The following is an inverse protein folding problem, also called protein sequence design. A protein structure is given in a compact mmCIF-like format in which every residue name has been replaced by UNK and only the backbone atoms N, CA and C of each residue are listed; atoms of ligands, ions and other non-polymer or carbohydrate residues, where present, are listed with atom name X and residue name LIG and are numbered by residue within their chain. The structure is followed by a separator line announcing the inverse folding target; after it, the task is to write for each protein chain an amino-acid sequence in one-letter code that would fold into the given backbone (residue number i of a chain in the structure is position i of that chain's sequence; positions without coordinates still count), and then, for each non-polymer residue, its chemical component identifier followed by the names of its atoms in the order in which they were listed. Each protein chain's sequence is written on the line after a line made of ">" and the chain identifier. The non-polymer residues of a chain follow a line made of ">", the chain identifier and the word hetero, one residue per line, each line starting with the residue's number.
data_IF_755370292908
#
_entry.id   IF_755370292908
#
_cell.length_a   1.000
_cell.length_b   1.000
_cell.length_c   1.000
_cell.angle_alpha   90.00
_cell.angle_beta   90.00
_cell.angle_gamma   90.00
#
_symmetry.space_group_name_H-M   'P 1'
#
loop_
_entity.id
_entity.type
_entity.pdbx_description
1 polymer ?
#
# COMPACT_ATOMS: atom_id res chain seq x y z
N UNK A 1 13.73 0.32 -22.23
CA UNK A 1 14.14 -0.30 -20.76
C UNK A 1 15.95 -0.67 -20.93
N UNK A 2 16.18 -1.57 -21.56
CA UNK A 2 17.42 -2.17 -20.88
C UNK A 2 18.80 -0.94 -20.70
N UNK A 3 18.61 -0.06 -21.81
CA UNK A 3 19.68 0.48 -22.25
C UNK A 3 19.59 1.56 -21.02
N UNK A 4 18.78 1.88 -20.60
CA UNK A 4 18.38 2.83 -19.31
C UNK A 4 19.57 2.17 -18.14
N UNK A 5 18.42 1.04 -17.81
CA UNK A 5 19.25 0.04 -16.72
C UNK A 5 20.60 -0.03 -16.50
N UNK A 6 20.96 0.04 -17.82
CA UNK A 6 22.38 -0.78 -18.14
C UNK A 6 23.37 0.95 -17.81
N UNK A 7 22.77 2.13 -18.14
CA UNK A 7 23.13 3.51 -17.64
C UNK A 7 23.17 3.80 -16.07
N UNK A 8 22.24 3.21 -15.95
CA UNK A 8 21.83 3.38 -14.46
C UNK A 8 22.98 2.66 -13.36
N UNK A 9 23.22 1.53 -13.44
CA UNK A 9 24.73 0.47 -13.16
C UNK A 9 25.70 1.09 -13.68
N UNK A 10 26.05 1.72 -14.74
CA UNK A 10 26.86 2.60 -14.70
C UNK A 10 27.43 3.51 -14.13
N UNK A 11 26.43 4.07 -13.89
CA UNK A 11 26.82 5.62 -13.64
C UNK A 11 26.32 5.57 -11.62
N UNK A 12 25.66 4.15 -11.01
CA UNK A 12 26.14 3.59 -9.70
C UNK A 12 27.57 3.26 -9.78
N UNK A 13 28.12 2.38 -10.52
CA UNK A 13 29.22 2.18 -10.17
C UNK A 13 30.02 2.99 -10.22
N UNK A 14 30.12 4.26 -11.06
CA UNK A 14 30.99 5.11 -11.46
C UNK A 14 30.83 5.85 -9.65
N UNK A 15 30.20 6.07 -9.17
CA UNK A 15 29.69 6.94 -7.74
C UNK A 15 30.16 6.28 -6.99
N UNK A 16 30.07 4.64 -7.07
CA UNK A 16 31.08 4.09 -5.61
C UNK A 16 32.17 3.88 -6.00
N UNK A 17 32.75 3.64 -7.14
CA UNK A 17 34.22 3.52 -7.55
C UNK A 17 34.83 2.01 -6.74
N UNK A 18 36.03 2.13 -5.86
CA UNK A 18 36.26 1.23 -5.19
C UNK A 18 35.33 1.16 -3.66
N UNK A 19 34.95 2.03 -3.43
CA UNK A 19 34.33 1.81 -2.05
C UNK A 19 33.33 0.45 -1.91
N UNK A 20 32.58 0.61 -3.49
CA UNK A 20 31.73 -0.51 -3.35
C UNK A 20 31.43 -1.66 -4.11
N UNK A 21 30.24 -2.14 -4.40
CA UNK A 21 29.90 -2.94 -5.90
C UNK A 21 28.06 -2.70 -5.90
N UNK A 22 27.83 -2.51 -7.27
CA UNK A 22 26.24 -2.79 -7.60
C UNK A 22 25.94 -4.12 -8.25
N UNK A 23 24.83 -4.53 -8.07
CA UNK A 23 24.70 -5.71 -8.12
C UNK A 23 22.86 -5.53 -9.26
N UNK A 24 22.79 -6.21 -10.11
CA UNK A 24 21.32 -6.30 -10.60
C UNK A 24 20.73 -7.48 -9.99
N UNK A 25 19.68 -7.43 -9.12
CA UNK A 25 18.80 -8.25 -9.06
C UNK A 25 17.81 -8.97 -9.49
N UNK A 26 17.24 -8.33 -10.36
CA UNK A 26 16.20 -8.60 -11.06
C UNK A 26 15.48 -7.45 -11.90
N UNK A 27 14.92 -7.31 -13.06
CA UNK A 27 14.16 -6.33 -13.67
C UNK A 27 14.41 -5.18 -13.31
N UNK A 28 14.19 -3.98 -12.63
CA UNK A 28 14.74 -2.63 -12.63
C UNK A 28 15.44 -2.67 -10.91
N UNK A 29 15.03 -3.73 -10.13
CA UNK A 29 16.03 -3.48 -8.70
C UNK A 29 17.74 -3.85 -8.58
N UNK A 30 18.39 -2.84 -8.14
CA UNK A 30 20.08 -3.02 -7.79
C UNK A 30 19.90 -2.83 -6.39
N UNK A 31 20.92 -3.61 -6.11
CA UNK A 31 21.96 -3.60 -4.70
C UNK A 31 22.85 -3.38 -4.94
N UNK A 32 23.14 -2.06 -3.57
CA UNK A 32 24.59 -1.75 -4.03
C UNK A 32 25.27 -2.24 -2.05
N UNK A 33 26.22 -2.74 -2.21
CA UNK A 33 26.75 -3.39 -1.31
C UNK A 33 28.38 -2.67 -0.58
N UNK A 34 28.42 -1.78 0.36
CA UNK A 34 29.46 -0.87 1.13
C UNK A 34 30.01 -1.65 1.92
N UNK A 35 31.41 -1.81 1.76
CA UNK A 35 32.07 -1.89 2.38
C UNK A 35 32.66 -1.35 3.79
N UNK A 36 32.94 -1.64 4.84
CA UNK A 36 33.32 -0.26 5.87
C UNK A 36 32.29 0.79 6.32
N UNK A 37 30.63 0.62 6.12
CA UNK A 37 30.15 2.15 6.63
C UNK A 37 29.68 1.26 7.89
N UNK A 38 29.43 1.84 8.73
CA UNK A 38 29.14 1.59 10.59
C UNK A 38 28.36 2.91 11.02
N UNK A 39 28.21 3.50 10.32
CA UNK A 39 27.60 5.08 11.02
C UNK A 39 26.78 5.85 10.54
N UNK A 40 24.87 5.55 10.81
CA UNK A 40 24.07 6.33 10.39
C UNK A 40 24.13 7.51 9.26
N UNK A 41 24.69 8.20 9.61
CA UNK A 41 25.13 9.53 9.15
C UNK A 41 25.83 9.48 7.12
N UNK A 42 26.84 8.38 7.69
CA UNK A 42 27.46 8.09 6.56
C UNK A 42 26.53 7.71 5.51
N UNK A 43 26.00 6.49 6.23
CA UNK A 43 25.17 5.76 5.38
C UNK A 43 23.82 6.60 4.43
N UNK A 44 23.24 7.58 5.32
CA UNK A 44 22.15 8.25 4.74
C UNK A 44 22.76 9.74 3.83
N UNK A 45 24.24 9.86 4.25
CA UNK A 45 24.85 10.77 2.88
C UNK A 45 24.91 10.52 1.86
N UNK A 46 25.51 8.96 1.67
CA UNK A 46 25.64 7.90 0.74
C UNK A 46 24.32 7.62 -0.18
N UNK A 47 23.23 7.74 0.51
CA UNK A 47 21.94 7.46 -0.34
C UNK A 47 20.81 8.46 -0.81
N UNK A 48 21.91 9.83 0.03
CA UNK A 48 21.42 10.93 -1.21
C UNK A 48 22.41 10.99 -2.56
N UNK A 49 23.76 11.42 -2.31
CA UNK A 49 24.12 11.35 -3.40
C UNK A 49 23.77 9.69 -4.62
N UNK A 50 23.42 8.83 -3.78
CA UNK A 50 22.80 7.61 -4.99
C UNK A 50 21.61 8.08 -5.13
N UNK A 51 20.73 8.96 -4.58
CA UNK A 51 19.72 9.57 -5.01
C UNK A 51 19.54 10.27 -6.36
N UNK A 52 20.33 10.88 -5.54
CA UNK A 52 20.86 12.47 -7.07
C UNK A 52 21.49 11.87 -8.19
N UNK A 53 21.94 11.14 -8.00
CA UNK A 53 22.75 10.40 -9.42
C UNK A 53 21.35 9.44 -10.24
N UNK A 54 20.54 8.93 -9.46
CA UNK A 54 19.44 8.02 -10.18
C UNK A 54 18.36 9.16 -10.85
N UNK A 55 18.25 10.14 -10.15
CA UNK A 55 17.59 11.16 -10.57
C UNK A 55 17.80 12.21 -12.08
N UNK A 56 19.37 12.16 -11.62
CA UNK A 56 19.63 12.59 -13.26
C UNK A 56 19.53 12.18 -14.34
N UNK A 57 18.45 13.27 -15.44
CA UNK A 57 17.50 13.05 -16.64
C UNK A 57 19.28 11.89 -17.46
N UNK A 58 18.65 11.07 -18.43
CA UNK A 58 19.01 10.60 -19.12
C UNK A 58 19.03 10.56 -20.58
N UNK A 59 20.30 10.92 -21.62
CA UNK A 59 20.06 11.37 -23.21
C UNK A 59 19.71 10.20 -23.51
N UNK A 60 18.36 10.54 -24.58
CA UNK A 60 17.99 9.27 -25.56
C UNK A 60 17.52 10.39 -26.93
N UNK A 61 19.27 10.28 -27.64
CA UNK A 61 18.70 11.31 -28.73
C UNK A 61 18.66 12.86 -28.20
N UNK A 62 17.53 13.62 -28.91
CA UNK A 62 17.74 14.86 -28.33
C UNK A 62 16.44 14.99 -27.61
N UNK A 63 16.14 13.87 -26.81
CA UNK A 63 15.10 13.53 -25.48
C UNK A 63 16.26 13.35 -23.84
N UNK A 64 15.25 13.75 -23.27
CA UNK A 64 15.49 13.82 -22.35
C UNK A 64 14.64 12.61 -21.17
N UNK A 65 15.20 11.46 -20.66
CA UNK A 65 14.06 10.88 -20.20
C UNK A 65 14.91 10.96 -18.64
N UNK A 66 13.37 11.44 -17.85
CA UNK A 66 13.65 11.32 -15.90
C UNK A 66 13.14 9.93 -16.09
N UNK A 67 13.87 9.33 -14.96
CA UNK A 67 13.23 8.23 -14.15
C UNK A 67 13.22 8.70 -12.16
N UNK A 68 12.46 7.78 -11.84
CA UNK A 68 12.91 7.77 -10.27
C UNK A 68 12.76 6.99 -9.94
N UNK A 69 13.42 6.78 -8.78
CA UNK A 69 13.23 5.63 -7.61
C UNK A 69 13.64 5.46 -6.61
N UNK A 70 13.70 4.84 -5.28
CA UNK A 70 13.25 4.57 -4.06
C UNK A 70 14.22 3.62 -3.63
N UNK A 71 14.95 3.82 -2.55
CA UNK A 71 15.88 3.38 -1.89
C UNK A 71 15.85 2.98 -0.30
N UNK A 72 15.84 1.52 0.02
CA UNK A 72 15.93 0.80 1.29
C UNK A 72 17.36 0.59 1.78
N UNK A 73 17.60 0.83 2.62
CA UNK A 73 19.18 0.47 3.62
C UNK A 73 18.90 0.18 4.71
N UNK A 74 20.16 -1.15 4.91
CA UNK A 74 20.04 -1.99 6.23
C UNK A 74 21.53 -1.53 6.43
N UNK A 75 22.35 -1.62 8.06
CA UNK A 75 23.56 -1.51 8.51
C UNK A 75 24.03 -2.30 9.45
N UNK A 76 25.21 -3.27 8.85
CA UNK A 76 25.68 -3.82 9.68
C UNK A 76 26.86 -3.65 10.52
N UNK A 77 27.01 -3.88 11.80
CA UNK A 77 26.52 -4.76 12.80
C UNK A 77 24.67 -4.56 13.57
N UNK A 78 24.63 -3.42 13.03
CA UNK A 78 23.44 -2.52 13.76
C UNK A 78 22.30 -2.92 13.92
N UNK A 79 21.57 -3.32 12.32
CA UNK A 79 20.60 -3.95 12.02
C UNK A 79 20.33 -5.46 11.77
N UNK A 80 21.58 -6.19 11.83
CA UNK A 80 21.62 -7.52 11.41
C UNK A 80 22.48 -7.96 12.22
N UNK A 81 22.74 -9.42 12.33
CA UNK A 81 23.81 -10.04 12.33
C UNK A 81 24.26 -11.43 11.47
N UNK A 82 23.56 -11.40 10.64
CA UNK A 82 23.53 -11.96 9.31
C UNK A 82 23.54 -11.56 7.99
N UNK A 83 24.62 -11.93 6.96
CA UNK A 83 24.05 -11.22 5.74
C UNK A 83 22.64 -11.51 5.29
N UNK A 84 21.89 -13.04 5.25
CA UNK A 84 20.90 -12.80 4.32
C UNK A 84 19.52 -12.00 5.53
N UNK A 85 20.14 -11.99 6.71
CA UNK A 85 18.98 -10.81 7.82
C UNK A 85 19.57 -9.52 7.14
N UNK A 86 20.37 -8.86 6.85
CA UNK A 86 20.85 -7.64 6.43
C UNK A 86 20.15 -7.56 5.12
N UNK A 87 20.47 -8.02 4.12
CA UNK A 87 19.21 -8.19 3.10
C UNK A 87 17.75 -7.55 3.10
N UNK A 88 17.78 -8.66 4.11
CA UNK A 88 15.87 -8.81 4.52
C UNK A 88 15.50 -7.45 4.98
N UNK A 89 16.24 -6.82 5.50
CA UNK A 89 15.87 -5.39 6.28
C UNK A 89 16.15 -4.04 5.58
N UNK A 90 17.08 -4.41 4.59
CA UNK A 90 17.42 -3.07 3.61
C UNK A 90 15.92 -3.47 2.72
N UNK A 91 15.28 -4.64 1.92
CA UNK A 91 14.05 -4.79 1.68
C UNK A 91 12.96 -4.61 2.18
N UNK A 92 12.69 -4.68 3.68
CA UNK A 92 12.02 -4.42 4.08
C UNK A 92 11.42 -2.65 4.16
N UNK A 93 13.09 -2.06 4.35
CA UNK A 93 12.75 -0.72 4.50
C UNK A 93 12.84 -0.21 2.76
N UNK A 94 12.70 -0.67 2.15
CA UNK A 94 12.43 -0.10 0.75
C UNK A 94 10.84 -0.36 0.48
N UNK A 95 10.58 -1.02 1.18
CA UNK A 95 8.74 -1.58 0.49
C UNK A 95 8.35 -0.68 1.35
N UNK A 96 8.30 -0.34 2.65
CA UNK A 96 7.82 0.67 3.31
C UNK A 96 7.98 2.04 2.57
N UNK A 97 9.33 2.47 2.20
CA UNK A 97 9.77 3.61 1.48
C UNK A 97 8.87 3.37 0.49
N UNK A 98 8.41 2.85 -0.67
CA UNK A 98 7.07 2.59 -1.49
C UNK A 98 6.53 3.13 -1.50
N UNK A 99 5.88 2.06 -0.17
CA UNK A 99 4.07 2.88 0.39
C UNK A 99 4.03 4.21 0.76
N UNK A 100 4.77 4.89 1.42
CA UNK A 100 5.11 5.83 2.16
C UNK A 100 5.12 6.64 1.14
N UNK A 101 5.91 6.73 -0.10
CA UNK A 101 6.15 7.56 -1.25
C UNK A 101 7.32 8.37 -0.99
N UNK A 102 7.77 7.72 0.02
CA UNK A 102 9.69 8.32 0.25
C UNK A 102 10.64 7.90 -0.92
N UNK A 103 11.43 9.26 -0.72
CA UNK A 103 13.02 8.88 -1.69
C UNK A 103 13.34 7.69 -1.23
N UNK A 104 13.83 7.62 -0.17
CA UNK A 104 14.79 6.70 0.71
C UNK A 104 14.54 6.69 2.18
N UNK A 105 14.61 5.41 2.63
CA UNK A 105 14.60 5.02 3.82
C UNK A 105 15.41 4.04 4.41
N UNK A 106 15.77 4.22 5.56
CA UNK A 106 16.60 3.57 6.15
C UNK A 106 16.21 2.21 7.42
N UNK A 107 16.72 1.16 7.37
CA UNK A 107 15.78 0.41 8.35
C UNK A 107 16.26 0.71 9.80
N UNK A 108 15.63 0.75 11.07
CA UNK A 108 15.11 1.15 12.43
C UNK A 108 14.31 0.65 13.22
N UNK A 109 14.98 0.59 14.85
CA UNK A 109 13.63 0.01 15.80
C UNK A 109 11.89 0.50 14.66
N UNK A 110 11.44 2.00 14.68
CA UNK A 110 10.79 2.60 13.89
C UNK A 110 9.97 2.03 12.75
N UNK A 111 10.44 1.18 12.03
CA UNK A 111 10.60 0.57 10.68
C UNK A 111 10.30 -1.00 11.18
N UNK A 112 11.14 -1.35 11.88
CA UNK A 112 10.45 -2.39 12.73
C UNK A 112 9.12 -2.69 13.59
N UNK A 113 8.77 -1.74 13.81
CA UNK A 113 7.56 -1.44 15.05
C UNK A 113 6.11 -1.55 14.09
N UNK A 114 6.49 -0.62 12.82
CA UNK A 114 5.99 -0.66 11.48
C UNK A 114 5.71 -1.95 11.30
N UNK A 115 6.43 -2.81 10.69
CA UNK A 115 6.21 -3.97 9.99
C UNK A 115 5.91 -5.15 10.69
N UNK A 116 6.13 -4.76 12.33
CA UNK A 116 5.26 -5.56 13.57
C UNK A 116 3.68 -5.27 13.29
N UNK A 117 3.26 -3.98 13.50
CA UNK A 117 2.04 -3.62 13.40
C UNK A 117 1.17 -4.11 12.41
N UNK A 118 1.65 -3.95 10.89
CA UNK A 118 1.04 -4.76 9.61
C UNK A 118 0.94 -5.77 9.97
N UNK A 119 1.69 -6.51 10.15
CA UNK A 119 2.05 -8.40 10.26
C UNK A 119 0.69 -8.21 11.12
N UNK A 120 0.66 -7.54 12.43
CA UNK A 120 -0.66 -8.09 13.44
C UNK A 120 -1.99 -7.55 12.75
N UNK A 121 -2.39 -6.50 11.98
CA UNK A 121 -3.30 -6.18 11.10
C UNK A 121 -3.49 -7.19 10.08
N UNK A 122 -2.66 -8.14 9.53
CA UNK A 122 -3.13 -8.50 8.55
C UNK A 122 -3.18 -10.12 9.00
N UNK A 123 -2.55 -10.42 9.99
CA UNK A 123 -3.25 -11.73 10.37
C UNK A 123 -4.68 -11.74 11.42
N UNK A 124 -5.04 -10.29 12.21
CA UNK A 124 -6.52 -10.23 12.77
C UNK A 124 -7.25 -9.85 11.74
N UNK A 125 -6.92 -9.55 9.91
CA UNK A 125 -8.09 -8.69 9.46
C UNK A 125 -9.21 -9.73 8.81
N UNK A 126 -8.35 -11.66 8.86
CA UNK A 126 -9.77 -12.32 8.30
C UNK A 126 -10.70 -12.45 9.67
N UNK A 127 -10.37 -12.54 10.61
CA UNK A 127 -11.34 -12.47 11.73
C UNK A 127 -12.35 -11.63 12.22
N UNK A 128 -11.87 -10.43 11.90
CA UNK A 128 -12.25 -8.99 11.82
C UNK A 128 -13.29 -9.04 10.72
N UNK A 129 -13.07 -9.23 9.56
CA UNK A 129 -14.64 -9.58 8.53
C UNK A 129 -15.17 -11.06 8.84
N UNK A 130 -14.84 -11.49 9.20
CA UNK A 130 -15.68 -12.98 9.63
C UNK A 130 -16.60 -12.55 10.91
N UNK A 131 -16.05 -11.56 11.89
CA UNK A 131 -16.32 -11.61 13.33
C UNK A 131 -17.06 -10.02 13.88
N UNK A 132 -17.51 -9.66 12.72
CA UNK A 132 -17.84 -8.27 12.40
C UNK A 132 -17.13 -7.31 13.35
N UNK A 133 -15.94 -6.98 13.15
CA UNK A 133 -14.60 -6.52 13.40
C UNK A 133 -14.99 -4.71 12.62
N UNK A 134 -15.08 -5.48 11.41
CA UNK A 134 -15.38 -4.49 10.18
C UNK A 134 -17.21 -3.88 10.09
N UNK A 135 -17.71 -3.10 10.16
CA UNK A 135 -18.99 -2.51 10.22
C UNK A 135 -19.23 -1.20 9.22
N UNK A 136 -19.53 -0.98 8.91
CA UNK A 136 -20.30 0.49 7.80
C UNK A 136 -20.81 1.96 8.36
N UNK A 137 -20.02 3.03 7.93
CA UNK A 137 -20.72 4.01 8.42
C UNK A 137 -20.80 4.68 7.32
N UNK A 138 -22.14 5.94 7.13
CA UNK A 138 -23.29 6.28 6.35
C UNK A 138 -22.04 8.10 6.24
N UNK A 139 -21.90 8.38 4.79
CA UNK A 139 -21.40 10.13 5.20
C UNK A 139 -22.83 10.50 4.41
N UNK A 140 -23.60 11.33 4.76
CA UNK A 140 -24.73 11.86 4.03
C UNK A 140 -23.98 13.25 2.66
N UNK A 141 -24.63 12.35 1.38
CA UNK A 141 -24.42 13.76 0.50
C UNK A 141 -25.66 14.42 0.10
N UNK A 142 -25.60 15.70 0.26
CA UNK A 142 -26.59 16.74 0.04
C UNK A 142 -26.82 17.15 -1.54
N UNK A 143 -28.13 16.74 -1.80
CA UNK A 143 -28.48 17.17 -3.17
C UNK A 143 -29.25 18.93 -3.33
N UNK A 144 -27.95 19.54 -4.13
CA UNK A 144 -28.59 21.02 -3.54
C UNK A 144 -29.94 21.69 -4.61
N UNK A 145 -30.56 20.70 -5.47
CA UNK A 145 -31.65 20.77 -6.24
C UNK A 145 -32.68 20.30 -5.26
N UNK A 146 -33.08 19.26 -4.68
CA UNK A 146 -33.68 18.99 -3.92
C UNK A 146 -34.06 19.24 -2.18
N UNK A 147 -32.59 19.82 -2.21
CA UNK A 147 -32.14 21.13 -1.06
C UNK A 147 -32.90 19.38 0.34
N UNK A 148 -32.44 18.39 0.06
CA UNK A 148 -32.27 16.94 1.16
C UNK A 148 -30.73 16.57 1.11
N UNK A 149 -30.71 15.71 2.02
CA UNK A 149 -29.70 14.14 1.32
C UNK A 149 -30.45 13.11 0.56
N UNK A 150 -29.52 12.78 -0.22
CA UNK A 150 -30.25 12.76 -1.64
C UNK A 150 -29.47 11.18 -1.83
N UNK A 151 -28.24 10.84 -1.03
CA UNK A 151 -27.41 9.85 -1.20
C UNK A 151 -26.52 9.79 0.12
N UNK A 152 -26.42 8.26 0.57
CA UNK A 152 -25.19 7.96 1.46
C UNK A 152 -24.17 7.49 0.90
N UNK A 153 -23.06 7.48 1.14
CA UNK A 153 -21.85 6.70 0.84
C UNK A 153 -21.54 5.95 1.95
N UNK A 154 -21.54 4.55 1.73
CA UNK A 154 -21.16 3.49 2.76
C UNK A 154 -19.47 3.35 2.77
N UNK A 155 -19.31 3.50 4.09
CA UNK A 155 -17.35 3.41 4.35
C UNK A 155 -17.45 2.69 5.27
N UNK A 156 -16.74 1.91 5.10
CA UNK A 156 -16.18 0.90 5.89
C UNK A 156 -15.22 1.13 7.08
N UNK A 157 -15.17 0.74 8.01
CA UNK A 157 -14.53 0.81 9.35
C UNK A 157 -14.12 -0.56 9.75
N UNK A 158 -12.91 -0.53 10.23
CA UNK A 158 -12.64 -1.58 11.21
C UNK A 158 -12.11 -0.87 12.88
N UNK A 159 -12.75 -1.64 13.71
CA UNK A 159 -12.52 -1.60 15.20
C UNK A 159 -11.97 -2.39 15.75
N UNK A 160 -10.70 -2.21 15.83
CA UNK A 160 -9.61 -3.48 16.16
C UNK A 160 -9.69 -3.71 17.94
N UNK A 161 -9.58 -4.76 18.81
CA UNK A 161 -9.88 -4.65 19.87
C UNK A 161 -8.86 -4.43 20.31
N UNK A 162 -7.26 -4.28 20.01
CA UNK A 162 -6.48 -4.14 20.78
C UNK A 162 -5.82 -2.54 20.62
N UNK A 163 -6.07 -2.66 19.07
CA UNK A 163 -5.65 -1.30 18.29
C UNK A 163 -6.54 -0.15 18.28
N UNK A 164 -7.12 0.31 18.51
CA UNK A 164 -8.64 0.49 18.52
C UNK A 164 -8.79 0.92 16.73
N UNK A 165 -9.40 2.24 16.42
CA UNK A 165 -10.08 2.31 15.20
C UNK A 165 -8.61 2.25 14.09
N UNK A 166 -9.00 1.54 12.97
CA UNK A 166 -8.03 1.51 12.12
C UNK A 166 -8.72 1.82 10.91
N UNK A 167 -7.97 2.73 10.27
CA UNK A 167 -8.56 3.80 8.99
C UNK A 167 -8.12 2.83 7.33
N UNK A 168 -9.47 3.56 6.70
CA UNK A 168 -9.47 2.56 5.59
C UNK A 168 -8.47 2.37 4.92
N UNK A 169 -7.50 3.41 4.32
CA UNK A 169 -6.04 3.75 3.75
C UNK A 169 -5.12 2.35 4.41
N UNK A 170 -4.94 1.53 5.52
CA UNK A 170 -4.17 0.77 6.48
C UNK A 170 -5.19 -0.37 5.95
N UNK A 171 -6.09 -0.86 5.83
CA UNK A 171 -6.69 -2.51 6.07
C UNK A 171 -7.26 -3.04 4.39
N UNK A 172 -7.34 -1.86 4.09
CA UNK A 172 -8.25 -2.25 2.38
C UNK A 172 -6.84 -2.62 1.54
N UNK A 173 -6.08 -1.99 1.60
CA UNK A 173 -4.56 -2.55 0.88
C UNK A 173 -4.35 -4.23 1.31
N UNK A 174 -4.27 -4.29 2.65
CA UNK A 174 -3.97 -5.40 3.09
C UNK A 174 -5.51 -6.23 2.79
N UNK A 175 -6.39 -5.79 2.81
CA UNK A 175 -7.28 -6.78 2.44
C UNK A 175 -7.04 -7.01 0.89
N UNK A 176 -6.63 -6.47 -0.20
CA UNK A 176 -6.28 -6.58 -1.37
C UNK A 176 -5.07 -7.90 -1.33
N UNK A 177 -4.15 -7.26 -0.98
CA UNK A 177 -3.09 -8.30 -1.02
C UNK A 177 -2.97 -9.36 -0.20
N UNK A 178 -3.92 -9.66 0.06
CA UNK A 178 -4.41 -11.36 1.39
C UNK A 178 -5.39 -11.67 0.28
N UNK A 179 -6.11 -11.23 -0.56
CA UNK A 179 -7.45 -11.42 -1.37
C UNK A 179 -8.71 -11.86 -0.70
N UNK A 180 -8.87 -11.00 0.37
CA UNK A 180 -9.98 -11.10 1.13
C UNK A 180 -10.52 -9.72 0.62
N UNK A 181 -10.42 -9.17 -0.44
CA UNK A 181 -10.93 -7.82 -0.68
C UNK A 181 -12.39 -8.13 -1.32
N UNK A 182 -13.04 -9.13 -1.80
CA UNK A 182 -14.34 -9.29 -2.49
C UNK A 182 -14.65 -10.41 -1.34
N UNK A 183 -14.75 -10.57 0.00
CA UNK A 183 -15.52 -11.36 1.40
C UNK A 183 -15.58 -9.73 1.85
N UNK A 184 -15.02 -9.02 2.11
CA UNK A 184 -15.10 -7.71 2.72
C UNK A 184 -15.83 -6.73 1.98
N UNK A 185 -15.77 -6.76 0.41
CA UNK A 185 -16.92 -6.11 -0.48
C UNK A 185 -17.94 -6.49 0.02
N UNK A 186 -18.25 -8.22 -0.04
CA UNK A 186 -19.38 -8.76 -0.12
C UNK A 186 -20.19 -8.29 1.63
N UNK A 187 -19.27 -8.41 2.16
CA UNK A 187 -20.05 -7.96 3.87
C UNK A 187 -20.56 -6.46 3.67
N UNK A 188 -19.86 -5.38 3.39
CA UNK A 188 -20.00 -4.23 3.19
C UNK A 188 -21.11 -3.79 2.59
N UNK A 189 -21.19 -5.01 1.45
CA UNK A 189 -22.58 -4.61 0.52
C UNK A 189 -23.49 -5.12 1.24
N UNK A 190 -23.74 -6.44 2.18
CA UNK A 190 -24.99 -7.15 2.73
C UNK A 190 -25.50 -5.77 3.55
N UNK A 191 -24.61 -5.49 4.22
CA UNK A 191 -24.81 -4.53 5.25
C UNK A 191 -25.59 -3.25 4.50
N UNK A 192 -25.06 -2.71 4.45
CA UNK A 192 -25.50 -1.35 3.21
C UNK A 192 -26.69 -1.74 2.75
N UNK A 193 -26.90 -2.97 1.93
CA UNK A 193 -28.69 -2.94 1.38
C UNK A 193 -29.39 -3.33 2.25
N UNK A 194 -29.45 -4.05 3.29
CA UNK A 194 -30.21 -4.40 4.81
C UNK A 194 -30.05 -2.38 5.58
N UNK A 195 -29.11 -1.33 5.69
CA UNK A 195 -29.67 -0.85 6.56
C UNK A 195 -30.61 0.29 5.46
N UNK A 196 -29.79 0.51 4.21
CA UNK A 196 -30.72 1.10 3.50
C UNK A 196 -32.54 0.66 3.19
N UNK A 197 -32.88 -0.68 2.89
CA UNK A 197 -34.07 -1.64 2.90
C UNK A 197 -35.23 -0.81 4.72
N UNK A 198 -34.22 -0.74 6.15
CA UNK A 198 -34.21 -0.10 6.98
C UNK A 198 -34.96 1.18 6.56
N UNK A 199 -33.65 2.26 5.77
CA UNK A 199 -34.10 3.62 6.09
C UNK A 199 -35.76 3.54 4.85
N UNK A 200 -35.80 3.11 3.52
CA UNK A 200 -37.10 2.93 2.86
C UNK A 200 -38.09 2.44 3.75
N UNK A 201 -37.81 1.91 4.41
CA UNK A 201 -39.36 1.45 5.45
C UNK A 201 -39.57 2.30 6.44
N UNK A 202 -38.83 2.95 6.55
CA UNK A 202 -38.72 4.14 8.00
C UNK A 202 -39.21 5.66 6.68
N UNK A 203 -39.69 5.62 5.66
CA UNK A 203 -39.86 6.42 4.52
C UNK A 203 -38.83 7.35 3.98
N UNK A 204 -37.98 6.75 4.17
CA UNK A 204 -36.83 7.53 3.21
C UNK A 204 -36.02 7.30 2.24
N UNK A 205 -37.51 6.67 1.26
CA UNK A 205 -37.49 6.30 -0.14
C UNK A 205 -36.93 6.52 -1.15
N UNK A 206 -36.28 7.98 -0.95
CA UNK A 206 -35.93 8.18 -2.10
C UNK A 206 -33.77 8.38 -1.87
N UNK A 207 -33.59 7.79 -0.69
CA UNK A 207 -32.32 7.62 -0.52
C UNK A 207 -31.51 6.44 -1.29
N UNK A 208 -30.61 6.80 -1.92
CA UNK A 208 -29.34 6.39 -3.20
C UNK A 208 -28.22 5.66 -2.02
N UNK A 209 -27.85 4.67 -2.27
CA UNK A 209 -26.51 4.27 -1.73
C UNK A 209 -25.32 4.54 -2.68
N UNK A 210 -23.81 4.62 -2.49
CA UNK A 210 -23.18 4.47 -2.65
C UNK A 210 -21.65 3.89 -2.43
N UNK A 211 -21.36 2.78 -2.80
CA UNK A 211 -20.22 1.97 -2.51
C UNK A 211 -19.17 1.91 -2.90
N UNK A 212 -17.83 2.07 -2.36
CA UNK A 212 -16.95 2.13 -3.03
C UNK A 212 -16.16 0.80 -3.19
N UNK A 213 -15.67 0.64 -4.50
CA UNK A 213 -15.34 -0.93 -4.71
C UNK A 213 -13.71 -1.14 -4.93
N UNK A 214 -13.17 -1.99 -4.85
CA UNK A 214 -11.33 -2.27 -5.38
C UNK A 214 -11.96 -2.77 -7.22
N UNK A 215 -10.42 -2.37 -7.75
CA UNK A 215 -10.38 -2.97 -9.23
C UNK A 215 -10.32 -4.39 -9.31
N UNK A 216 -9.70 -4.53 -8.12
CA UNK A 216 -8.92 -6.44 -8.21
C UNK A 216 -10.68 -6.95 -7.97
N UNK A 217 -11.77 -6.60 -6.96
CA UNK A 217 -13.20 -6.79 -7.49
C UNK A 217 -13.62 -7.16 -8.98
N UNK A 218 -13.40 -6.05 -9.68
CA UNK A 218 -13.89 -6.32 -11.00
C UNK A 218 -13.38 -7.04 -12.08
N UNK A 219 -11.57 -7.46 -11.48
CA UNK A 219 -11.18 -8.51 -12.57
C UNK A 219 -11.10 -9.57 -12.10
N UNK A 220 -11.93 -10.03 -11.34
CA UNK A 220 -12.61 -11.22 -10.87
C UNK A 220 -13.53 -11.79 -11.36
N UNK A 221 -14.63 -10.58 -12.30
CA UNK A 221 -16.34 -10.53 -12.26
C UNK A 221 -16.92 -11.25 -13.04
N UNK A 222 -16.42 -12.92 -13.23
CA UNK A 222 -17.21 -14.00 -13.97
C UNK A 222 -17.92 -14.80 -12.92
N UNK A 223 -17.89 -14.63 -11.40
CA UNK A 223 -18.37 -15.26 -10.48
C UNK A 223 -18.79 -14.36 -9.07
N UNK A 224 -18.33 -13.28 -9.36
CA UNK A 224 -18.55 -12.13 -8.38
C UNK A 224 -19.71 -11.25 -8.41
N UNK A 225 -20.41 -11.00 -9.64
CA UNK A 225 -21.47 -9.82 -10.19
C UNK A 225 -22.40 -11.06 -9.99
N UNK A 226 -22.74 -11.75 -10.00
CA UNK A 226 -24.00 -12.68 -9.50
C UNK A 226 -24.55 -12.46 -8.38
N UNK A 227 -23.05 -12.88 -7.91
CA UNK A 227 -23.34 -12.30 -5.77
C UNK A 227 -24.00 -11.01 -5.93
N UNK A 228 -23.52 -10.10 -6.36
CA UNK A 228 -24.15 -9.05 -6.15
C UNK A 228 -25.53 -8.35 -6.22
N UNK A 229 -25.94 -8.96 -7.81
CA UNK A 229 -27.34 -8.62 -7.86
C UNK A 229 -28.03 -9.47 -7.06
N UNK A 230 -27.71 -10.53 -6.64
CA UNK A 230 -28.43 -11.31 -5.87
C UNK A 230 -28.85 -11.05 -4.15
N UNK A 231 -27.53 -10.38 -3.78
CA UNK A 231 -28.01 -9.48 -2.80
C UNK A 231 -28.74 -8.30 -2.96
N UNK A 232 -28.40 -7.41 -3.61
CA UNK A 232 -29.27 -6.45 -4.22
C UNK A 232 -30.97 -6.77 -4.44
N UNK A 233 -30.96 -8.01 -4.77
CA UNK A 233 -32.40 -8.21 -5.11
C UNK A 233 -33.72 -8.50 -3.57
N UNK A 234 -32.43 -9.72 -2.54
CA UNK A 234 -32.87 -10.33 -1.70
C UNK A 234 -33.70 -8.72 -0.80
N UNK A 235 -32.93 -7.78 -0.90
CA UNK A 235 -33.09 -6.80 -0.18
C UNK A 235 -33.92 -5.59 -0.74
N UNK A 236 -34.42 -6.30 -1.63
CA UNK A 236 -35.31 -4.88 -2.60
C UNK A 236 -37.47 -5.47 -2.76
#
# INVERSE_FOLDING_TARGET
>A
GDRILHQIALRLQRLLGPRGMVVVVGGDDFALLIPGMDQPEQAQQLAEEVYGEVLRPFKNGDSEIAISGTLGGALWPLDARSPGALWRRAEQALFIARNRHLPMLAFSAGVRKELSYRQKLQQDLLDAVQNNGIWVAYQPIWDNQRQRVGKLEALARWLHPELGNIPPDQFIPLAEESGLIGLLGEKILEQACADLALLHQAGFDWLELSINRSIIEFLQLDVQAKSWLDVIHQHH
#
